data_IF_060704308863
#
_entry.id   IF_060704308863
#
_cell.length_a   1.000
_cell.length_b   1.000
_cell.length_c   1.000
_cell.angle_alpha   90.00
_cell.angle_beta   90.00
_cell.angle_gamma   90.00
#
_symmetry.space_group_name_H-M   'P 1'
#
loop_
_entity.id
_entity.type
_entity.pdbx_description
1 polymer ?
#
# COMPACT_ATOMS: atom_id res chain seq x y z
N UNK A 1 41.64 -27.28 0.45
CA UNK A 1 40.92 -26.76 -0.25
C UNK A 1 39.82 -25.76 -0.28
N UNK A 2 40.22 -24.63 -0.48
CA UNK A 2 39.31 -23.14 0.05
C UNK A 2 38.17 -23.57 -0.96
N UNK A 3 36.55 -23.86 -0.90
CA UNK A 3 35.33 -23.60 -1.47
C UNK A 3 35.35 -22.24 -1.86
N UNK A 4 35.68 -22.32 -3.27
CA UNK A 4 35.32 -20.71 -4.25
C UNK A 4 34.13 -20.66 -4.00
N UNK A 5 33.53 -19.89 -2.82
CA UNK A 5 32.21 -19.34 -2.73
C UNK A 5 32.37 -18.33 -4.31
N UNK A 6 31.70 -18.81 -5.51
CA UNK A 6 30.93 -17.94 -6.47
C UNK A 6 30.12 -17.22 -6.32
N UNK A 7 30.22 -16.24 -6.07
CA UNK A 7 29.68 -14.64 -5.97
C UNK A 7 28.76 -14.63 -7.04
N UNK A 8 27.32 -15.18 -6.66
CA UNK A 8 26.48 -14.93 -8.44
C UNK A 8 25.69 -13.80 -8.18
N UNK A 9 26.23 -13.17 -9.16
CA UNK A 9 25.45 -11.43 -9.93
C UNK A 9 24.03 -11.87 -9.96
N UNK A 10 23.35 -11.02 -9.98
CA UNK A 10 21.58 -11.31 -10.53
C UNK A 10 22.01 -11.40 -12.14
N UNK A 11 22.82 -10.07 -12.59
CA UNK A 11 23.31 -9.68 -13.99
C UNK A 11 23.64 -11.28 -14.81
N UNK A 12 24.81 -11.97 -13.90
CA UNK A 12 25.13 -13.04 -14.83
C UNK A 12 24.01 -14.45 -14.69
N UNK A 13 22.92 -14.26 -13.96
CA UNK A 13 21.48 -15.09 -14.16
C UNK A 13 20.20 -14.43 -15.11
N UNK A 14 20.14 -13.47 -14.35
CA UNK A 14 19.12 -12.88 -14.99
C UNK A 14 19.04 -11.72 -15.82
N UNK A 15 18.41 -10.91 -16.81
CA UNK A 15 18.31 -10.17 -17.49
C UNK A 15 16.71 -9.39 -17.56
N UNK A 16 16.86 -8.57 -16.59
CA UNK A 16 15.85 -7.08 -16.51
C UNK A 16 15.01 -6.59 -17.47
N UNK A 17 13.79 -6.42 -17.42
CA UNK A 17 13.08 -5.65 -18.38
C UNK A 17 11.69 -4.53 -17.70
N UNK A 18 10.80 -4.75 -18.27
CA UNK A 18 9.74 -3.45 -17.58
C UNK A 18 9.42 -3.32 -16.18
N UNK A 19 8.88 -2.18 -15.93
CA UNK A 19 8.92 -2.27 -14.50
C UNK A 19 7.31 -2.55 -14.37
N UNK A 20 6.83 -3.59 -13.14
CA UNK A 20 5.82 -3.99 -12.88
C UNK A 20 5.34 -3.49 -11.63
N UNK A 21 5.67 -2.52 -10.72
CA UNK A 21 5.26 -2.06 -9.49
C UNK A 21 6.38 -1.57 -8.84
N UNK A 22 6.03 -0.52 -7.74
CA UNK A 22 7.22 0.51 -6.87
C UNK A 22 6.33 0.45 -6.19
N UNK A 23 7.36 0.23 -4.81
CA UNK A 23 7.34 0.51 -3.31
C UNK A 23 7.96 1.92 -2.81
N UNK A 24 8.47 2.18 -1.24
CA UNK A 24 8.99 2.95 -0.64
C UNK A 24 10.71 2.52 -1.27
N UNK A 25 10.98 1.47 -0.92
CA UNK A 25 12.60 1.17 -1.12
C UNK A 25 13.06 0.23 -1.93
N UNK A 26 11.83 0.01 -2.90
CA UNK A 26 12.39 -1.00 -3.86
C UNK A 26 10.92 -1.00 -5.20
N UNK A 27 12.05 -1.14 -6.41
CA UNK A 27 11.07 -1.38 -7.49
C UNK A 27 10.37 -2.56 -8.07
N UNK A 28 9.73 -3.58 -8.18
CA UNK A 28 9.04 -4.80 -8.91
C UNK A 28 9.39 -4.49 -10.47
N UNK A 29 9.89 -5.73 -10.94
CA UNK A 29 10.65 -5.49 -12.08
C UNK A 29 9.85 -6.79 -13.27
N UNK A 30 9.83 -7.11 -13.91
CA UNK A 30 9.84 -8.58 -15.23
C UNK A 30 11.46 -8.82 -14.98
N UNK A 31 11.70 -9.97 -14.95
CA UNK A 31 13.15 -10.60 -15.70
C UNK A 31 12.62 -11.90 -15.87
N UNK A 32 14.15 -12.48 -16.68
CA UNK A 32 14.14 -13.74 -17.46
C UNK A 32 15.58 -14.13 -16.89
N UNK A 33 15.44 -15.39 -16.78
CA UNK A 33 16.31 -16.26 -16.14
C UNK A 33 16.98 -16.85 -17.86
N UNK A 34 18.08 -16.36 -17.57
CA UNK A 34 19.17 -16.62 -18.92
C UNK A 34 19.56 -17.91 -19.32
N UNK A 35 19.58 -18.85 -18.67
CA UNK A 35 20.18 -20.55 -18.74
C UNK A 35 18.40 -20.96 -19.26
N UNK A 36 17.28 -20.92 -19.15
CA UNK A 36 16.13 -21.17 -19.05
C UNK A 36 15.31 -20.66 -20.17
N UNK A 37 15.30 -19.32 -20.08
CA UNK A 37 14.14 -18.42 -20.92
C UNK A 37 12.66 -18.14 -19.94
N UNK A 38 13.21 -18.64 -18.72
CA UNK A 38 11.43 -18.99 -17.62
C UNK A 38 11.98 -17.48 -17.48
N UNK A 39 10.88 -16.83 -17.42
CA UNK A 39 10.05 -15.19 -16.84
C UNK A 39 9.70 -15.63 -15.33
N UNK A 40 10.23 -14.18 -14.79
CA UNK A 40 9.94 -14.15 -13.23
C UNK A 40 9.72 -12.51 -12.77
N UNK A 41 9.59 -12.19 -11.55
CA UNK A 41 9.58 -10.66 -11.03
C UNK A 41 10.42 -10.73 -9.78
N UNK A 42 11.34 -9.89 -10.00
CA UNK A 42 12.41 -9.32 -9.05
C UNK A 42 11.57 -8.32 -8.74
N UNK A 43 11.67 -8.71 -7.43
CA UNK A 43 11.84 -6.97 -6.38
C UNK A 43 13.12 -6.58 -6.10
N UNK A 44 13.59 -5.42 -6.81
CA UNK A 44 14.92 -5.49 -7.07
C UNK A 44 14.73 -3.65 -5.19
N UNK A 45 15.25 -4.17 -4.26
CA UNK A 45 15.20 -3.17 -2.63
C UNK A 45 16.87 -2.77 -2.94
N UNK A 46 16.81 -1.31 -2.68
CA UNK A 46 17.83 -0.72 -2.32
C UNK A 46 18.52 -0.63 -0.66
N UNK A 47 19.09 -1.27 -0.79
CA UNK A 47 19.85 -1.59 0.78
C UNK A 47 20.80 -0.80 1.23
N UNK A 48 21.02 0.17 0.21
CA UNK A 48 21.94 1.95 0.93
C UNK A 48 20.55 2.18 1.39
N UNK A 49 19.32 2.43 1.48
CA UNK A 49 18.61 3.39 1.52
C UNK A 49 17.48 2.99 2.89
N UNK A 50 18.19 1.49 3.27
CA UNK A 50 17.50 0.71 4.78
C UNK A 50 18.02 1.02 5.97
N UNK A 51 17.28 1.16 6.76
CA UNK A 51 17.95 1.37 8.41
C UNK A 51 18.20 -0.33 8.60
N UNK A 52 18.94 -0.43 9.86
CA UNK A 52 19.35 -1.67 10.41
C UNK A 52 17.91 -2.73 10.43
N UNK A 53 17.02 -1.77 11.03
CA UNK A 53 15.28 -2.68 11.11
C UNK A 53 14.86 -3.21 10.06
N UNK A 54 14.81 -2.04 9.25
CA UNK A 54 14.31 -2.72 7.61
C UNK A 54 15.48 -3.78 6.70
N UNK A 55 16.22 -3.95 7.01
CA UNK A 55 17.66 -4.83 7.03
C UNK A 55 16.91 -6.30 7.50
N UNK A 56 16.97 -6.15 9.29
CA UNK A 56 16.09 -7.16 9.75
C UNK A 56 14.79 -7.81 9.36
N UNK A 57 13.84 -6.79 8.67
CA UNK A 57 12.63 -6.73 7.86
C UNK A 57 12.70 -7.81 6.72
N UNK A 58 13.87 -7.39 6.12
CA UNK A 58 14.08 -7.81 4.15
C UNK A 58 14.86 -9.59 5.08
N UNK A 59 15.44 -9.61 5.72
CA UNK A 59 16.32 -11.39 5.75
C UNK A 59 15.26 -11.90 6.43
N UNK A 60 14.05 -11.41 7.28
CA UNK A 60 12.69 -12.33 7.68
C UNK A 60 11.97 -12.35 6.52
N UNK A 61 11.52 -11.49 5.66
CA UNK A 61 10.69 -11.34 4.41
C UNK A 61 10.91 -12.82 3.69
N UNK A 62 12.35 -12.70 2.83
CA UNK A 62 13.23 -13.60 2.57
C UNK A 62 13.33 -14.88 2.83
N UNK A 63 13.22 -15.11 4.51
CA UNK A 63 13.08 -16.63 5.49
C UNK A 63 11.83 -16.79 4.79
N UNK A 64 10.85 -16.22 4.92
CA UNK A 64 9.38 -16.87 5.58
C UNK A 64 9.02 -17.11 4.12
N UNK A 65 9.03 -16.59 2.63
CA UNK A 65 9.00 -16.67 1.47
C UNK A 65 9.55 -17.86 1.20
N UNK A 66 10.87 -18.27 1.58
CA UNK A 66 11.32 -19.49 1.28
C UNK A 66 11.16 -20.77 1.68
N UNK A 67 10.07 -20.45 3.08
CA UNK A 67 9.70 -21.53 3.53
C UNK A 67 8.05 -21.94 3.14
N UNK A 68 7.88 -20.64 2.67
CA UNK A 68 6.12 -21.27 2.06
C UNK A 68 6.03 -21.43 0.63
N UNK A 69 5.29 -22.69 0.21
CA UNK A 69 5.44 -23.29 -0.98
C UNK A 69 4.08 -23.47 -1.27
N UNK A 70 3.21 -23.38 -1.90
CA UNK A 70 1.49 -23.27 -1.82
C UNK A 70 1.41 -22.83 -3.50
N UNK A 71 0.45 -23.64 -4.41
CA UNK A 71 -0.03 -22.86 -5.50
C UNK A 71 -1.06 -21.60 -5.09
N UNK A 72 -1.34 -20.97 -4.11
CA UNK A 72 -2.01 -19.73 -3.66
C UNK A 72 -1.36 -19.13 -3.24
N UNK A 73 0.21 -19.21 -2.77
CA UNK A 73 1.28 -18.13 -2.80
C UNK A 73 2.19 -17.60 -3.82
N UNK A 74 2.62 -16.59 -3.94
CA UNK A 74 3.93 -16.01 -5.10
C UNK A 74 4.79 -16.63 -4.50
N UNK A 75 5.70 -18.11 -4.68
CA UNK A 75 6.71 -18.66 -5.08
C UNK A 75 7.32 -17.65 -4.48
N UNK A 76 8.78 -17.77 -3.72
CA UNK A 76 10.11 -17.04 -3.89
C UNK A 76 11.01 -18.49 -4.66
N UNK A 77 11.99 -17.73 -5.86
CA UNK A 77 12.74 -18.42 -6.23
C UNK A 77 14.61 -18.47 -5.53
N UNK A 78 14.51 -17.08 -5.71
CA UNK A 78 15.96 -16.46 -5.37
C UNK A 78 16.07 -15.59 -4.93
N UNK A 79 16.99 -15.36 -4.42
CA UNK A 79 17.11 -14.30 -3.09
C UNK A 79 19.27 -14.32 -2.67
N UNK A 80 19.17 -12.74 -4.13
CA UNK A 80 20.63 -12.43 -4.71
C UNK A 80 20.83 -11.12 -3.49
N UNK A 81 22.23 -11.24 -3.28
CA UNK A 81 22.39 -10.01 -2.38
C UNK A 81 23.47 -9.88 -2.71
N UNK A 82 23.77 -8.49 -3.36
CA UNK A 82 25.10 -7.58 -4.29
C UNK A 82 25.45 -6.41 -3.40
N UNK A 83 26.47 -5.55 -3.92
CA UNK A 83 26.72 -4.16 -2.98
C UNK A 83 25.48 -3.02 -3.75
N UNK A 84 24.99 -3.34 -2.39
CA UNK A 84 23.56 -2.07 -2.42
C UNK A 84 22.39 -2.32 -2.77
N UNK A 85 22.35 -3.49 -3.37
CA UNK A 85 20.86 -4.21 -3.61
C UNK A 85 20.92 -5.47 -3.19
N UNK A 86 19.38 -5.58 -3.29
CA UNK A 86 18.80 -7.23 -2.51
C UNK A 86 17.58 -7.26 -3.68
N UNK A 87 17.74 -8.27 -4.45
CA UNK A 87 16.94 -9.04 -5.82
C UNK A 87 16.36 -10.09 -4.94
N UNK A 88 15.19 -10.09 -4.75
CA UNK A 88 14.26 -11.72 -4.69
C UNK A 88 13.42 -11.53 -5.61
N UNK A 89 13.85 -12.55 -6.45
CA UNK A 89 13.16 -13.21 -7.50
C UNK A 89 11.55 -14.03 -6.96
N UNK A 90 10.92 -13.90 -7.83
CA UNK A 90 9.08 -14.45 -7.28
C UNK A 90 8.49 -14.98 -8.60
N UNK A 91 7.74 -15.85 -8.64
CA UNK A 91 6.80 -16.36 -9.58
C UNK A 91 6.22 -14.71 -10.41
N UNK A 92 6.71 -15.13 -11.42
CA UNK A 92 5.79 -13.57 -12.41
C UNK A 92 4.08 -14.03 -11.93
N UNK A 93 3.51 -12.90 -11.60
CA UNK A 93 2.00 -13.17 -12.13
C UNK A 93 1.42 -11.86 -13.00
N UNK A 94 0.66 -11.96 -14.11
CA UNK A 94 0.52 -11.26 -15.10
C UNK A 94 -0.95 -11.22 -14.90
N UNK A 95 -2.35 -11.73 -14.17
CA UNK A 95 -3.60 -11.73 -13.98
C UNK A 95 -3.65 -10.40 -13.13
N UNK A 96 -2.96 -9.38 -12.68
CA UNK A 96 -3.43 -8.48 -11.88
C UNK A 96 -4.19 -8.56 -10.54
N UNK A 97 -4.52 -7.34 -9.87
CA UNK A 97 -4.75 -7.40 -8.73
C UNK A 97 -6.92 -8.51 -8.73
N UNK A 98 -7.05 -9.16 -7.94
CA UNK A 98 -8.37 -10.09 -7.93
C UNK A 98 -9.75 -8.86 -8.33
N UNK A 99 -9.44 -8.24 -7.72
CA UNK A 99 -10.71 -6.95 -7.26
C UNK A 99 -10.86 -6.19 -8.62
N UNK A 100 -10.11 -5.93 -9.49
CA UNK A 100 -9.83 -5.39 -10.78
C UNK A 100 -10.78 -6.14 -11.43
N UNK A 101 -10.19 -7.27 -12.05
CA UNK A 101 -10.57 -9.16 -12.36
C UNK A 101 -12.45 -8.70 -12.72
N UNK A 102 -12.53 -8.86 -11.29
CA UNK A 102 -14.32 -9.11 -10.60
C UNK A 102 -15.02 -8.42 -11.30
N UNK A 103 -14.38 -6.84 -11.45
CA UNK A 103 -14.66 -5.46 -11.96
C UNK A 103 -14.88 -6.08 -13.47
N UNK A 104 -14.49 -6.73 -14.10
CA UNK A 104 -14.19 -6.97 -15.57
C UNK A 104 -15.48 -7.72 -15.94
N UNK A 105 -15.75 -8.71 -14.87
CA UNK A 105 -16.49 -9.99 -15.25
C UNK A 105 -17.66 -9.45 -15.66
N UNK A 106 -18.04 -10.52 -17.05
CA UNK A 106 -19.93 -10.21 -17.25
C UNK A 106 -21.11 -10.47 -16.02
N UNK A 107 -20.19 -11.95 -15.48
CA UNK A 107 -21.03 -12.75 -14.26
C UNK A 107 -20.04 -12.46 -12.99
N UNK A 108 -21.06 -12.22 -11.93
CA UNK A 108 -20.34 -12.42 -10.39
C UNK A 108 -21.46 -12.52 -9.45
N UNK A 109 -21.26 -13.58 -8.73
CA UNK A 109 -22.28 -14.62 -7.86
C UNK A 109 -21.32 -14.69 -6.56
N UNK A 110 -22.20 -15.31 -5.51
CA UNK A 110 -21.83 -15.83 -4.36
C UNK A 110 -20.77 -16.59 -4.21
N UNK A 111 -21.12 -17.82 -5.51
CA UNK A 111 -20.09 -19.03 -5.87
C UNK A 111 -18.80 -18.59 -6.49
N UNK A 112 -19.04 -17.58 -6.90
CA UNK A 112 -17.45 -16.88 -7.52
C UNK A 112 -16.71 -16.24 -6.34
N UNK A 113 -17.27 -15.34 -5.56
CA UNK A 113 -16.96 -14.97 -4.09
C UNK A 113 -16.34 -16.28 -3.28
N UNK A 114 -17.08 -17.15 -3.06
CA UNK A 114 -16.80 -18.45 -2.14
C UNK A 114 -15.17 -19.20 -2.97
N UNK A 115 -15.65 -19.42 -4.37
CA UNK A 115 -14.23 -19.75 -4.88
C UNK A 115 -13.16 -18.78 -4.70
N UNK A 116 -13.27 -17.52 -4.48
CA UNK A 116 -11.93 -16.91 -4.38
C UNK A 116 -11.79 -16.67 -2.62
N UNK A 117 -12.23 -16.64 -1.82
CA UNK A 117 -11.84 -16.76 -0.90
C UNK A 117 -11.27 -18.35 0.04
N UNK A 118 -11.98 -19.34 -0.67
CA UNK A 118 -11.14 -20.59 -0.71
C UNK A 118 -10.02 -20.97 -0.87
N UNK A 119 -9.94 -20.10 -1.90
CA UNK A 119 -8.36 -20.33 -2.33
C UNK A 119 -7.14 -19.26 -1.17
N UNK A 120 -8.06 -17.70 -1.06
CA UNK A 120 -7.06 -17.08 -0.22
C UNK A 120 -7.11 -18.00 0.97
N UNK A 121 -8.34 -18.68 2.00
CA UNK A 121 -8.49 -19.43 3.05
C UNK A 121 -7.25 -20.85 2.74
N UNK A 122 -6.99 -21.24 2.01
CA UNK A 122 -6.06 -22.44 1.75
C UNK A 122 -4.66 -21.60 1.90
N UNK A 123 -4.53 -20.86 1.22
CA UNK A 123 -3.03 -20.09 1.40
C UNK A 123 -2.70 -19.27 2.54
N UNK A 124 -3.68 -19.14 3.50
CA UNK A 124 -3.84 -18.17 4.89
C UNK A 124 -3.39 -19.90 6.17
N UNK A 125 -4.41 -20.63 5.56
CA UNK A 125 -4.20 -21.85 6.48
C UNK A 125 -2.78 -22.57 6.17
N UNK A 126 -1.83 -22.61 5.05
CA UNK A 126 -0.79 -23.15 4.39
C UNK A 126 0.33 -21.87 5.69
N UNK A 127 0.14 -20.74 5.34
CA UNK A 127 1.16 -19.99 5.87
C UNK A 127 0.93 -20.32 7.79
N UNK A 128 -0.49 -20.62 8.33
CA UNK A 128 -1.20 -20.74 9.62
C UNK A 128 -0.23 -22.12 10.11
N UNK A 129 0.16 -23.11 9.41
CA UNK A 129 0.53 -24.57 9.93
C UNK A 129 1.90 -24.37 9.25
N UNK A 130 2.64 -23.51 9.14
CA UNK A 130 4.10 -23.27 8.59
C UNK A 130 4.55 -22.10 10.05
N UNK A 131 3.64 -21.70 11.30
CA UNK A 131 3.67 -20.83 12.25
C UNK A 131 4.51 -19.49 11.41
N UNK A 132 3.53 -18.94 10.32
CA UNK A 132 3.61 -17.32 9.75
C UNK A 132 2.40 -17.09 9.94
N UNK A 133 2.27 -15.57 10.18
CA UNK A 133 1.19 -14.33 10.27
C UNK A 133 1.47 -13.97 9.06
N UNK A 134 0.42 -13.38 8.26
CA UNK A 134 0.39 -12.26 7.15
C UNK A 134 0.60 -11.14 7.74
N UNK A 135 -0.37 -10.22 8.57
CA UNK A 135 -0.64 -9.45 9.44
C UNK A 135 -1.16 -8.05 8.56
N UNK A 136 -0.92 -7.86 7.02
CA UNK A 136 -1.05 -7.32 6.15
C UNK A 136 -1.95 -8.10 4.78
N UNK A 137 -3.44 -9.07 5.29
CA UNK A 137 -4.19 -9.30 4.37
C UNK A 137 -5.03 -8.27 3.46
N UNK A 138 -5.21 -8.10 2.22
CA UNK A 138 -5.58 -6.72 1.84
C UNK A 138 -5.77 -6.91 0.49
N UNK A 139 -6.87 -6.29 -0.39
CA UNK A 139 -7.21 -6.41 -1.82
C UNK A 139 -5.87 -6.27 -2.36
N UNK A 140 -5.09 -5.60 -2.50
CA UNK A 140 -3.41 -5.26 -2.62
C UNK A 140 -2.96 -6.38 -3.33
N UNK A 141 -2.78 -7.45 -2.06
CA UNK A 141 -1.97 -8.64 -1.87
C UNK A 141 -2.68 -10.00 -2.30
N UNK A 142 -4.06 -9.63 -3.15
CA UNK A 142 -4.31 -10.45 -3.98
C UNK A 142 -4.32 -10.56 -5.49
N UNK A 143 -3.35 -11.36 -5.73
CA UNK A 143 -2.98 -11.42 -7.45
C UNK A 143 -3.88 -12.72 -8.03
N UNK A 144 -4.30 -12.39 -8.96
CA UNK A 144 -4.15 -13.13 -10.45
C UNK A 144 -2.82 -13.89 -11.24
N UNK A 145 -2.78 -15.24 -10.90
CA UNK A 145 -1.81 -16.02 -11.92
C UNK A 145 -1.80 -15.43 -12.95
N UNK A 146 -2.50 -15.48 -14.10
CA UNK A 146 -3.15 -15.09 -15.48
C UNK A 146 -4.20 -14.37 -15.16
N UNK A 147 -4.49 -13.86 -16.75
CA UNK A 147 -5.54 -13.05 -17.38
C UNK A 147 -7.02 -14.29 -17.66
N UNK A 148 -6.38 -15.62 -17.36
CA UNK A 148 -7.06 -16.76 -18.22
C UNK A 148 -8.22 -16.93 -17.09
N UNK A 149 -9.72 -17.54 -17.92
CA UNK A 149 -10.45 -17.69 -16.64
C UNK A 149 -10.61 -18.67 -16.06
N UNK A 150 -10.28 -18.48 -14.79
CA UNK A 150 -10.22 -19.39 -13.66
C UNK A 150 -8.57 -19.88 -13.30
N UNK A 151 -8.25 -18.26 -13.36
CA UNK A 151 -6.43 -18.42 -12.93
C UNK A 151 -6.86 -18.05 -11.51
N UNK A 152 -5.93 -19.34 -11.11
CA UNK A 152 -5.73 -18.85 -9.59
C UNK A 152 -5.61 -17.87 -8.81
N UNK A 153 -5.88 -17.41 -7.51
CA UNK A 153 -5.67 -16.36 -6.62
C UNK A 153 -4.31 -16.66 -6.23
N UNK A 154 -3.47 -15.74 -5.87
CA UNK A 154 -2.20 -15.97 -5.23
C UNK A 154 -2.08 -14.51 -4.43
N UNK A 155 -1.26 -14.90 -2.93
CA UNK A 155 -1.28 -14.18 -1.82
C UNK A 155 0.17 -13.66 -2.40
N UNK A 156 0.44 -12.22 -2.23
CA UNK A 156 1.61 -12.21 -2.01
C UNK A 156 1.88 -10.61 -0.98
N UNK A 157 3.39 -10.15 -0.63
CA UNK A 157 3.75 -9.10 -0.25
C UNK A 157 3.61 -9.54 1.53
N UNK A 158 4.87 -10.55 1.48
CA UNK A 158 5.04 -11.07 2.99
C UNK A 158 5.86 -9.95 3.95
N UNK A 159 6.06 -8.54 3.21
CA UNK A 159 6.81 -7.61 3.99
C UNK A 159 6.67 -7.35 5.09
N UNK A 160 5.54 -7.25 6.28
CA UNK A 160 5.09 -7.09 7.22
C UNK A 160 4.33 -8.98 8.22
N UNK A 161 5.06 -9.65 7.69
CA UNK A 161 4.97 -11.38 8.15
C UNK A 161 5.66 -11.60 9.20
N UNK A 162 5.48 -12.52 10.06
CA UNK A 162 6.12 -13.15 11.13
C UNK A 162 6.04 -14.32 11.51
N UNK A 163 6.90 -15.11 12.12
CA UNK A 163 7.22 -16.15 12.62
C UNK A 163 6.47 -16.19 13.86
N UNK A 164 5.44 -17.42 14.10
CA UNK A 164 4.93 -17.62 16.24
C UNK A 164 5.08 -18.89 15.99
N UNK A 165 5.38 -19.32 17.43
CA UNK A 165 5.91 -20.61 17.89
C UNK A 165 4.04 -21.18 18.13
N UNK A 166 3.67 -21.71 17.02
CA UNK A 166 2.71 -23.11 17.50
C UNK A 166 1.56 -21.37 17.56
N UNK A 167 0.54 -21.96 18.63
CA UNK A 167 -0.54 -21.14 18.95
C UNK A 167 -0.16 -19.81 20.06
N UNK A 168 0.75 -19.47 19.94
CA UNK A 168 1.54 -18.36 21.45
C UNK A 168 1.29 -16.86 20.70
N UNK A 169 0.30 -16.41 21.52
CA UNK A 169 0.40 -15.04 20.96
C UNK A 169 1.40 -13.92 21.61
N UNK A 170 1.57 -12.65 20.98
CA UNK A 170 2.42 -12.32 21.56
C UNK A 170 2.28 -10.58 21.09
N UNK A 171 2.63 -9.58 21.44
CA UNK A 171 2.99 -8.34 21.37
C UNK A 171 3.80 -7.99 19.87
N UNK A 172 3.57 -8.36 18.65
CA UNK A 172 4.37 -7.94 17.69
C UNK A 172 4.39 -6.46 17.11
N UNK A 173 4.04 -5.57 17.67
CA UNK A 173 3.83 -4.53 17.58
C UNK A 173 2.67 -4.06 16.88
N UNK A 174 2.56 -2.68 16.47
CA UNK A 174 1.47 -2.62 15.93
C UNK A 174 1.69 -2.26 14.09
N UNK A 175 0.92 -3.48 13.38
CA UNK A 175 1.19 -3.15 11.99
C UNK A 175 -0.03 -3.86 10.86
N UNK A 176 -0.23 -3.31 10.06
CA UNK A 176 -1.10 -3.21 8.56
C UNK A 176 -1.90 -2.02 8.32
N UNK A 177 -2.80 -2.18 7.47
CA UNK A 177 -3.57 -1.35 7.17
C UNK A 177 -4.85 -0.92 7.68
N UNK A 178 -5.14 0.04 7.94
CA UNK A 178 -6.63 0.27 8.97
C UNK A 178 -7.38 -0.25 8.93
N UNK A 179 -7.70 -0.04 7.61
CA UNK A 179 -9.44 -0.88 7.24
C UNK A 179 -9.49 -2.63 7.85
N UNK A 180 -8.42 -3.20 7.82
CA UNK A 180 -8.29 -4.83 7.77
C UNK A 180 -7.74 -5.05 8.95
N UNK A 181 -7.22 -3.84 9.60
CA UNK A 181 -6.39 -4.09 11.67
C UNK A 181 -7.77 -4.94 12.26
N UNK A 182 -7.25 -5.95 13.25
CA UNK A 182 -7.97 -6.65 13.88
C UNK A 182 -8.23 -5.73 15.04
N UNK A 183 -9.32 -6.19 16.09
CA UNK A 183 -9.97 -5.67 17.61
C UNK A 183 -8.95 -5.22 18.49
N UNK A 184 -8.11 -6.50 18.54
CA UNK A 184 -6.60 -7.01 19.45
C UNK A 184 -5.68 -6.21 18.78
N UNK A 185 -5.57 -5.92 17.83
CA UNK A 185 -3.93 -5.30 17.49
C UNK A 185 -3.94 -3.70 18.03
N UNK A 186 -5.81 -3.33 17.54
CA UNK A 186 -5.55 -1.61 18.14
C UNK A 186 -6.31 -1.39 19.52
N UNK A 187 -5.90 -2.56 20.53
CA UNK A 187 -6.45 -2.50 21.76
C UNK A 187 -4.72 -2.61 22.39
N UNK A 188 -3.73 -3.35 21.24
CA UNK A 188 -2.47 -3.54 22.38
C UNK A 188 -2.74 -5.05 22.50
N UNK A 189 -3.45 -5.88 22.71
CA UNK A 189 -3.35 -6.76 23.13
C UNK A 189 -2.21 -8.07 22.59
N UNK A 190 -1.68 -9.33 23.31
CA UNK A 190 -1.56 -10.09 22.25
C UNK A 190 -2.50 -10.65 20.97
N UNK A 191 -1.25 -11.08 20.05
CA UNK A 191 -1.58 -11.07 19.29
C UNK A 191 -1.23 -12.72 18.14
N UNK A 192 -1.96 -13.51 17.39
CA UNK A 192 -1.32 -14.47 16.65
C UNK A 192 -2.22 -14.79 15.29
N UNK A 193 -2.16 -15.85 15.12
CA UNK A 193 -2.83 -16.58 13.58
C UNK A 193 -4.56 -15.55 13.53
N UNK A 194 -5.00 -15.58 14.52
CA UNK A 194 -6.22 -15.09 14.57
C UNK A 194 -6.35 -13.15 13.17
N UNK A 195 -5.47 -12.67 13.71
CA UNK A 195 -5.33 -11.54 12.87
C UNK A 195 -5.70 -11.91 11.72
N UNK A 196 -5.28 -12.62 10.90
CA UNK A 196 -5.79 -12.69 9.28
C UNK A 196 -7.39 -13.41 9.14
N UNK A 197 -7.82 -14.15 10.09
CA UNK A 197 -8.99 -14.55 9.91
C UNK A 197 -10.02 -13.03 10.30
N UNK A 198 -9.72 -11.83 11.20
CA UNK A 198 -10.28 -11.05 10.78
C UNK A 198 -10.53 -10.54 9.14
N UNK A 199 -9.13 -10.25 9.15
CA UNK A 199 -9.01 -9.30 7.79
C UNK A 199 -9.56 -10.12 6.54
N UNK A 200 -9.52 -11.80 6.77
CA UNK A 200 -10.40 -12.43 5.54
C UNK A 200 -11.64 -12.19 5.76
N UNK A 201 -12.74 -11.76 7.09
CA UNK A 201 -13.80 -11.77 7.23
C UNK A 201 -14.29 -10.02 6.29
N UNK A 202 -13.13 -8.87 6.88
CA UNK A 202 -13.21 -7.77 6.07
C UNK A 202 -13.69 -7.76 4.43
N UNK A 203 -12.37 -8.80 4.02
CA UNK A 203 -12.44 -9.36 2.51
C UNK A 203 -13.33 -9.78 1.86
N UNK A 204 -14.07 -11.08 2.48
CA UNK A 204 -15.22 -11.39 2.33
C UNK A 204 -16.25 -10.44 2.10
N UNK A 205 -16.95 -9.59 3.35
CA UNK A 205 -17.43 -8.78 3.11
C UNK A 205 -17.59 -7.93 2.04
N UNK A 206 -16.59 -7.55 1.66
CA UNK A 206 -16.04 -6.58 -0.13
C UNK A 206 -16.42 -7.52 -0.96
N UNK A 207 -16.62 -8.52 -0.99
CA UNK A 207 -15.88 -9.61 -1.90
C UNK A 207 -17.67 -9.79 -2.46
N UNK A 208 -18.45 -10.14 -1.35
CA UNK A 208 -19.96 -9.90 -1.56
C UNK A 208 -20.80 -8.19 -2.15
N UNK A 209 -20.89 -7.73 -1.62
CA UNK A 209 -21.57 -5.99 -1.65
C UNK A 209 -20.57 -4.96 -2.48
N UNK A 210 -19.24 -5.40 -2.15
CA UNK A 210 -18.28 -3.96 -2.98
C UNK A 210 -18.35 -2.73 -2.20
N UNK A 211 -18.19 -2.85 -0.75
CA UNK A 211 -17.76 -1.95 0.08
C UNK A 211 -17.48 -2.39 1.25
N UNK A 212 -16.31 -2.01 2.15
CA UNK A 212 -16.08 -2.42 3.60
C UNK A 212 -17.00 -2.43 4.87
N UNK A 213 -16.78 -3.44 5.69
CA UNK A 213 -17.40 -3.47 6.87
C UNK A 213 -17.21 -1.91 7.73
N UNK A 214 -16.53 -1.82 7.39
CA UNK A 214 -15.68 -0.52 9.08
C UNK A 214 -15.23 0.67 7.84
N UNK A 215 -15.68 1.88 8.32
CA UNK A 215 -15.31 3.12 7.21
C UNK A 215 -15.55 4.23 8.01
N UNK A 216 -14.61 5.15 7.90
CA UNK A 216 -14.81 6.55 8.49
C UNK A 216 -13.60 7.25 8.17
N UNK A 217 -13.96 8.61 7.62
CA UNK A 217 -12.92 9.69 7.09
C UNK A 217 -11.57 9.99 8.36
N UNK A 218 -12.51 9.90 9.62
CA UNK A 218 -11.82 9.83 10.92
C UNK A 218 -11.39 8.82 11.54
N UNK A 219 -9.79 8.15 11.12
CA UNK A 219 -8.97 7.29 11.51
C UNK A 219 -9.16 6.39 13.24
N UNK A 220 -9.58 7.60 13.82
CA UNK A 220 -10.02 7.07 15.77
C UNK A 220 -11.37 6.69 15.25
N UNK A 221 -12.44 7.55 14.65
CA UNK A 221 -14.14 6.68 14.77
C UNK A 221 -14.22 5.33 13.65
N UNK A 222 -12.76 5.11 12.89
CA UNK A 222 -12.81 4.08 12.05
C UNK A 222 -12.25 3.26 12.88
N UNK A 223 -11.00 3.17 14.25
CA UNK A 223 -10.47 2.59 14.70
C UNK A 223 -11.52 2.01 16.12
N UNK A 224 -12.57 2.86 16.42
CA UNK A 224 -13.71 2.63 17.68
C UNK A 224 -14.63 1.45 16.75
N UNK A 225 -15.07 1.47 15.74
CA UNK A 225 -15.85 0.56 14.75
C UNK A 225 -15.40 -0.47 15.04
N UNK A 226 -13.65 -0.66 14.21
CA UNK A 226 -13.19 -1.86 14.47
C UNK A 226 -13.46 -2.86 15.97
N UNK A 227 -12.78 -1.97 17.03
CA UNK A 227 -13.05 -2.73 18.53
C UNK A 227 -14.29 -3.03 19.08
N UNK A 228 -15.77 -2.58 18.61
CA UNK A 228 -16.87 -2.27 19.07
C UNK A 228 -17.43 -3.57 17.61
N UNK A 229 -16.84 -4.11 16.88
CA UNK A 229 -17.38 -5.26 15.88
C UNK A 229 -18.69 -4.50 15.06
N UNK A 230 -18.58 -3.33 15.15
CA UNK A 230 -19.93 -2.74 14.48
C UNK A 230 -19.78 -2.25 13.59
N UNK A 231 -20.60 -3.58 12.75
CA UNK A 231 -20.63 -3.53 11.23
C UNK A 231 -22.51 -4.29 11.43
N UNK A 232 -23.07 -3.91 10.19
CA UNK A 232 -24.23 -4.59 9.81
C UNK A 232 -24.44 -5.39 8.55
N UNK A 233 -25.35 -5.44 8.01
CA UNK A 233 -25.84 -5.94 6.49
C UNK A 233 -27.44 -5.76 6.08
N UNK A 234 -26.72 -4.20 5.06
CA UNK A 234 -27.87 -2.98 5.63
C UNK A 234 -28.52 -3.46 3.87
N UNK A 235 -29.98 -3.44 4.25
CA UNK A 235 -31.04 -3.93 3.14
C UNK A 235 -30.56 -2.39 2.09
N UNK A 236 -30.95 -2.26 0.93
CA UNK A 236 -31.38 -3.78 -0.18
C UNK A 236 -30.27 -4.93 -0.29
N UNK A 237 -29.09 -4.57 -0.36
CA UNK A 237 -27.92 -4.99 -1.12
C UNK A 237 -27.62 -6.17 -0.19
N UNK A 238 -27.72 -6.28 1.12
CA UNK A 238 -27.74 -7.69 1.79
C UNK A 238 -28.91 -9.03 1.50
N UNK A 239 -30.37 -8.45 1.75
CA UNK A 239 -31.12 -8.99 1.65
C UNK A 239 -30.92 -10.02 0.72
N UNK A 240 -30.38 -10.21 -0.69
CA UNK A 240 -30.44 -10.96 -1.89
C UNK A 240 -28.99 -12.09 -1.27
N UNK A 241 -28.13 -11.78 -0.15
CA UNK A 241 -27.45 -12.79 0.14
C UNK A 241 -27.43 -13.53 1.42
N UNK A 242 -26.94 -14.54 0.68
CA UNK A 242 -27.25 -16.08 1.91
C UNK A 242 -27.08 -16.18 3.28
N UNK A 243 -27.86 -16.99 3.97
CA UNK A 243 -27.25 -16.61 6.05
C UNK A 243 -26.60 -17.01 5.57
N UNK A 244 -25.80 -18.18 5.02
CA UNK A 244 -24.69 -19.03 5.44
C UNK A 244 -22.97 -18.08 4.86
N UNK A 245 -23.52 -16.93 3.91
CA UNK A 245 -22.35 -16.14 3.45
C UNK A 245 -22.10 -15.29 4.69
N UNK A 246 -23.18 -14.76 5.39
CA UNK A 246 -23.44 -13.65 6.65
C UNK A 246 -22.81 -14.33 8.39
N UNK A 247 -23.16 -15.55 8.22
CA UNK A 247 -22.72 -16.51 8.84
C UNK A 247 -21.01 -16.59 9.45
N UNK A 248 -20.64 -16.93 8.01
CA UNK A 248 -19.09 -16.92 7.83
C UNK A 248 -18.41 -15.87 8.27
N UNK A 249 -18.92 -14.54 7.55
CA UNK A 249 -19.02 -13.31 8.02
C UNK A 249 -18.47 -12.59 9.16
N UNK A 250 -19.93 -13.86 10.08
CA UNK A 250 -20.03 -13.01 11.90
C UNK A 250 -18.55 -13.89 12.40
N UNK A 251 -18.70 -15.20 11.99
CA UNK A 251 -17.55 -16.18 12.47
C UNK A 251 -16.07 -15.93 12.69
N UNK A 252 -15.95 -15.14 11.13
CA UNK A 252 -14.38 -14.27 10.90
C UNK A 252 -14.42 -12.65 11.70
N UNK A 253 -15.43 -11.85 11.53
CA UNK A 253 -15.31 -10.75 12.18
C UNK A 253 -15.64 -11.01 13.79
N UNK A 254 -15.81 -11.95 14.46
CA UNK A 254 -15.67 -12.01 15.55
C UNK A 254 -14.78 -11.24 16.72
N UNK A 255 -14.67 -10.51 17.93
CA UNK A 255 -13.85 -9.79 17.82
C UNK A 255 -13.61 -10.43 19.24
N UNK A 256 -13.28 -11.49 19.81
CA UNK A 256 -12.15 -12.36 20.91
C UNK A 256 -12.02 -13.07 19.80
N UNK A 257 -10.48 -12.79 19.83
CA UNK A 257 -9.79 -13.87 18.83
C UNK A 257 -10.07 -15.88 19.27
N UNK A 258 -10.09 -15.84 20.45
CA UNK A 258 -10.01 -17.59 20.70
C UNK A 258 -11.15 -17.78 20.53
N UNK A 259 -12.44 -16.76 19.98
CA UNK A 259 -13.76 -17.57 19.53
C UNK A 259 -13.79 -17.15 17.95
N UNK A 260 -12.84 -16.69 17.76
CA UNK A 260 -12.73 -16.50 15.87
C UNK A 260 -12.62 -17.74 15.39
N UNK A 261 -13.26 -17.89 14.45
CA UNK A 261 -12.99 -19.30 13.47
C UNK A 261 -11.23 -19.28 13.01
N UNK A 262 -11.21 -20.43 12.64
CA UNK A 262 -9.59 -20.55 12.08
C UNK A 262 -9.86 -20.99 10.59
N UNK A 263 -8.54 -20.36 10.17
CA UNK A 263 -8.47 -20.78 8.53
C UNK A 263 -9.29 -22.44 8.53
N UNK A 264 -8.36 -23.47 9.02
CA UNK A 264 -9.16 -24.75 8.96
C UNK A 264 -10.64 -25.03 9.18
N UNK A 265 -11.41 -24.58 9.98
CA UNK A 265 -12.62 -24.57 10.15
C UNK A 265 -13.39 -23.45 9.41
N UNK A 266 -13.07 -22.56 8.68
CA UNK A 266 -13.53 -21.95 7.64
C UNK A 266 -13.93 -22.77 6.42
N UNK A 267 -12.44 -23.24 6.15
CA UNK A 267 -12.64 -24.31 5.23
C UNK A 267 -13.75 -25.24 4.87
N UNK A 268 -14.03 -25.31 5.90
CA UNK A 268 -15.25 -26.37 5.95
C UNK A 268 -16.29 -25.90 6.40
N UNK A 269 -16.78 -24.70 6.57
CA UNK A 269 -18.31 -24.10 6.30
C UNK A 269 -19.20 -24.09 4.88
N UNK A 270 -20.36 -24.65 5.47
CA UNK A 270 -20.69 -25.06 4.09
C UNK A 270 -20.87 -24.06 2.91
N UNK A 271 -20.95 -22.85 3.34
CA UNK A 271 -20.98 -22.15 2.27
C UNK A 271 -19.66 -22.22 1.42
N UNK A 272 -18.77 -22.68 1.74
CA UNK A 272 -17.03 -22.59 1.29
C UNK A 272 -17.59 -24.49 0.49
N UNK A 273 -17.82 -25.19 1.43
CA UNK A 273 -17.29 -26.45 0.94
C UNK A 273 -18.88 -27.57 0.14
N UNK A 274 -19.90 -26.92 0.25
CA UNK A 274 -21.07 -27.03 -0.30
C UNK A 274 -21.79 -26.28 -1.57
N UNK A 275 -20.32 -25.40 -1.62
CA UNK A 275 -20.75 -24.07 -2.43
C UNK A 275 -22.08 -24.51 -3.47
N UNK A 276 -21.83 -25.00 -4.21
CA UNK A 276 -22.98 -25.81 -5.25
C UNK A 276 -24.41 -25.77 -4.85
N UNK A 277 -24.48 -26.15 -3.82
CA UNK A 277 -25.81 -26.11 -3.08
C UNK A 277 -26.21 -25.01 -1.91
N UNK A 278 -25.35 -24.18 -1.50
CA UNK A 278 -25.32 -23.27 -0.34
C UNK A 278 -25.25 -21.90 -0.61
N UNK A 279 -24.26 -21.81 -1.84
CA UNK A 279 -23.85 -20.56 -2.44
C UNK A 279 -24.94 -20.45 -3.45
N UNK A 280 -25.31 -18.92 -3.57
CA UNK A 280 -26.18 -18.28 -4.92
C UNK A 280 -25.48 -18.20 -5.80
N UNK A 281 -26.12 -18.58 -7.14
CA UNK A 281 -26.03 -18.30 -8.47
C UNK A 281 -26.48 -17.47 -9.17
N UNK A 282 -27.05 -16.20 -7.99
CA UNK A 282 -27.70 -14.87 -8.66
C UNK A 282 -26.29 -14.15 -9.16
N UNK A 283 -26.76 -13.94 -10.61
CA UNK A 283 -25.85 -12.17 -10.91
C UNK A 283 -26.14 -11.33 -10.05
N UNK A 284 -25.25 -10.87 -9.75
CA UNK A 284 -24.69 -9.15 -8.77
C UNK A 284 -24.10 -7.93 -9.40
N UNK A 285 -24.96 -7.73 -9.99
CA UNK A 285 -24.34 -6.48 -10.89
C UNK A 285 -24.17 -4.95 -9.98
N UNK A 286 -25.02 -5.17 -9.06
CA UNK A 286 -25.08 -3.85 -7.70
C UNK A 286 -23.05 -3.44 -7.17
N UNK A 287 -23.25 -5.14 -6.90
CA UNK A 287 -22.32 -5.51 -6.16
C UNK A 287 -20.87 -5.04 -6.85
N UNK A 288 -20.49 -5.37 -8.03
CA UNK A 288 -19.72 -5.24 -9.21
C UNK A 288 -20.04 -3.51 -9.60
N UNK A 289 -20.55 -3.00 -9.49
CA UNK A 289 -20.62 -1.35 -9.80
C UNK A 289 -20.17 -0.39 -8.20
N UNK A 290 -20.61 -1.06 -6.95
CA UNK A 290 -19.57 -0.68 -5.76
C UNK A 290 -18.24 -0.78 -5.87
N UNK A 291 -17.60 -2.36 -6.31
CA UNK A 291 -16.38 -2.89 -6.38
C UNK A 291 -15.63 -1.54 -7.04
N UNK A 292 -16.08 -1.18 -8.32
CA UNK A 292 -15.56 -0.80 -9.18
C UNK A 292 -15.22 0.90 -8.52
N UNK A 293 -16.26 1.35 -7.80
CA UNK A 293 -16.04 2.89 -7.04
C UNK A 293 -14.97 2.35 -5.67
N UNK A 294 -15.30 1.52 -5.14
CA UNK A 294 -14.07 0.91 -4.17
C UNK A 294 -12.50 1.04 -4.69
N UNK A 295 -12.65 0.27 -5.78
CA UNK A 295 -11.34 0.19 -6.39
C UNK A 295 -10.46 1.34 -6.91
N UNK A 296 -11.31 2.41 -7.75
CA UNK A 296 -10.79 4.05 -8.11
C UNK A 296 -10.58 4.43 -6.64
N UNK A 297 -11.29 4.66 -5.73
CA UNK A 297 -11.30 5.33 -4.32
C UNK A 297 -9.97 5.13 -3.86
N UNK A 298 -9.80 3.40 -3.89
CA UNK A 298 -8.41 2.68 -3.00
C UNK A 298 -7.37 3.22 -3.80
N UNK A 299 -7.30 3.17 -5.33
CA UNK A 299 -6.16 3.36 -6.13
C UNK A 299 -5.42 4.89 -5.52
N UNK A 300 -6.35 5.82 -5.51
CA UNK A 300 -6.94 7.31 -5.47
C UNK A 300 -5.94 7.41 -3.89
N UNK A 301 -5.94 6.11 -2.91
CA UNK A 301 -5.57 6.48 -1.74
C UNK A 301 -4.22 5.76 -1.54
N UNK A 302 -4.14 4.69 -2.02
CA UNK A 302 -2.62 4.33 -2.21
C UNK A 302 -1.61 5.08 -2.02
N UNK A 303 -1.61 5.66 -3.24
CA UNK A 303 -0.36 6.81 -3.42
C UNK A 303 -0.21 7.54 -2.42
N UNK A 304 -1.01 7.59 -1.07
CA UNK A 304 -1.23 8.79 -0.42
C UNK A 304 -0.75 8.22 1.54
N UNK A 305 -0.85 6.94 1.44
CA UNK A 305 -0.62 6.80 2.59
C UNK A 305 0.78 6.53 3.67
N UNK A 306 1.78 7.12 2.73
CA UNK A 306 2.80 7.92 3.65
C UNK A 306 2.39 9.20 4.24
N UNK A 307 1.88 9.22 5.36
CA UNK A 307 1.81 10.35 6.46
C UNK A 307 0.83 11.49 6.39
N UNK A 308 -0.28 11.03 7.16
CA UNK A 308 -1.32 12.14 7.48
C UNK A 308 -1.93 12.24 8.43
N UNK A 309 -1.50 12.90 10.03
CA UNK A 309 -2.20 13.23 10.96
C UNK A 309 -3.14 14.86 10.66
N UNK A 310 -4.27 14.56 10.19
CA UNK A 310 -5.16 16.19 10.51
C UNK A 310 -6.47 15.53 11.27
N UNK A 311 -6.45 16.83 12.41
CA UNK A 311 -7.76 17.40 13.09
C UNK A 311 -8.42 18.29 12.28
N UNK A 312 -9.35 18.02 12.18
CA UNK A 312 -10.18 19.67 12.20
C UNK A 312 -11.66 19.45 12.43
N UNK A 313 -12.31 20.39 13.23
CA UNK A 313 -13.39 20.72 13.54
C UNK A 313 -14.79 20.82 12.67
N UNK A 314 -15.83 20.56 12.35
CA UNK A 314 -17.14 20.29 11.72
C UNK A 314 -17.02 21.92 11.20
N UNK A 315 -18.18 21.67 10.03
CA UNK A 315 -19.07 22.52 9.65
C UNK A 315 -19.81 21.98 8.47
N UNK A 316 -21.40 22.37 8.55
CA UNK A 316 -22.27 22.56 7.31
C UNK A 316 -21.70 21.64 5.41
N UNK A 317 -23.17 20.56 5.44
CA UNK A 317 -23.12 19.60 4.47
C UNK A 317 -24.11 20.46 3.22
N UNK A 318 -23.05 20.36 2.08
CA UNK A 318 -23.11 20.22 0.75
C UNK A 318 -22.62 21.13 -0.12
N UNK A 319 -22.52 22.27 -0.11
CA UNK A 319 -21.41 23.24 -0.69
C UNK A 319 -20.44 22.62 -0.49
N UNK A 320 -19.97 22.47 0.78
CA UNK A 320 -18.51 21.88 1.43
C UNK A 320 -17.69 20.61 0.65
N UNK A 321 -18.57 19.68 0.56
CA UNK A 321 -18.13 18.48 -0.40
C UNK A 321 -16.83 18.54 -2.21
N UNK A 322 -17.33 19.25 -2.46
CA UNK A 322 -17.16 19.92 -3.82
C UNK A 322 -15.76 20.89 -3.56
N UNK A 323 -15.93 21.65 -2.31
CA UNK A 323 -14.65 22.28 -2.29
C UNK A 323 -13.86 21.85 -1.24
N UNK A 324 -14.01 20.59 -0.38
CA UNK A 324 -13.21 19.86 0.30
C UNK A 324 -12.41 19.15 -0.77
N UNK A 325 -13.21 18.23 -1.63
CA UNK A 325 -12.89 17.52 -2.94
C UNK A 325 -11.40 18.32 -3.24
N UNK A 326 -11.61 19.33 -3.95
CA UNK A 326 -10.74 20.17 -4.80
C UNK A 326 -9.59 20.71 -3.58
N UNK A 327 -9.90 20.94 -2.15
CA UNK A 327 -8.71 21.33 -1.41
C UNK A 327 -7.96 19.89 -1.24
N UNK A 328 -8.35 18.76 -1.25
CA UNK A 328 -7.61 17.81 -1.28
C UNK A 328 -6.85 17.65 -2.20
N UNK A 329 -7.47 17.66 -3.40
CA UNK A 329 -6.71 17.53 -4.53
C UNK A 329 -5.51 18.18 -4.80
N UNK A 330 -5.31 19.79 -4.24
CA UNK A 330 -3.79 20.83 -4.45
C UNK A 330 -3.40 20.48 -3.46
N UNK A 331 -3.48 19.42 -1.66
CA UNK A 331 -3.07 18.65 -1.14
C UNK A 331 -2.20 17.19 -1.52
N UNK A 332 -3.01 16.41 -2.59
CA UNK A 332 -2.14 15.66 -3.36
C UNK A 332 -1.43 15.88 -4.20
N UNK A 333 -1.27 16.90 -4.95
CA UNK A 333 -0.61 17.23 -5.98
C UNK A 333 1.06 17.44 -5.06
N UNK A 334 0.52 18.60 -4.07
CA UNK A 334 1.85 19.26 -3.48
C UNK A 334 2.11 17.73 -2.48
N UNK A 335 2.07 16.79 -2.06
CA UNK A 335 2.28 15.62 -1.55
C UNK A 335 3.51 14.94 -2.55
N UNK A 336 2.94 14.88 -3.89
CA UNK A 336 3.36 14.22 -4.82
C UNK A 336 4.70 15.10 -5.45
N UNK A 337 4.69 16.51 -5.52
CA UNK A 337 6.08 16.86 -5.38
C UNK A 337 7.06 17.22 -4.74
N UNK A 338 5.86 16.86 -3.36
CA UNK A 338 7.04 16.57 -2.21
C UNK A 338 7.74 15.42 -2.48
N UNK A 339 7.45 14.10 -2.65
CA UNK A 339 7.91 12.57 -2.92
C UNK A 339 8.83 12.47 -3.72
N UNK A 340 8.05 13.53 -5.33
CA UNK A 340 9.44 13.88 -6.17
C UNK A 340 11.17 14.05 -5.80
N UNK A 341 10.90 15.58 -5.07
CA UNK A 341 12.03 16.15 -4.52
C UNK A 341 12.49 14.63 -3.23
N UNK A 342 12.10 14.19 -2.38
CA UNK A 342 12.89 13.53 -1.31
C UNK A 342 13.24 12.07 -2.12
N UNK A 343 12.81 11.96 -3.39
CA UNK A 343 13.46 10.68 -4.00
C UNK A 343 14.47 11.28 -5.13
N UNK A 344 14.71 12.35 -5.34
CA UNK A 344 15.64 12.54 -6.53
C UNK A 344 14.80 12.33 -8.10
N UNK A 345 13.87 12.71 -7.78
CA UNK A 345 13.11 12.23 -9.22
C UNK A 345 12.62 13.24 -10.12
N UNK A 346 13.75 13.85 -10.51
CA UNK A 346 13.89 15.27 -11.55
C UNK A 346 12.92 15.39 -12.75
N UNK A 347 12.50 14.39 -13.36
CA UNK A 347 11.56 13.78 -14.28
C UNK A 347 9.84 14.03 -13.94
N UNK A 348 9.43 13.23 -12.84
CA UNK A 348 8.54 13.91 -12.02
C UNK A 348 8.32 15.27 -12.01
N UNK A 349 9.29 15.78 -10.84
CA UNK A 349 9.27 17.25 -10.79
C UNK A 349 9.04 17.83 -11.63
N UNK A 350 9.59 17.85 -12.55
CA UNK A 350 9.43 18.63 -13.98
C UNK A 350 8.21 18.82 -14.78
N UNK A 351 8.00 17.45 -14.60
CA UNK A 351 5.97 17.20 -14.85
C UNK A 351 5.16 18.06 -14.38
N UNK A 352 5.59 18.31 -13.02
CA UNK A 352 4.73 18.88 -11.88
C UNK A 352 4.59 20.16 -11.80
N UNK A 353 5.92 20.84 -12.15
CA UNK A 353 6.25 22.17 -12.07
C UNK A 353 6.19 22.77 -13.61
N UNK A 354 5.55 24.30 -13.34
CA UNK A 354 5.62 24.95 -14.82
C UNK A 354 7.07 24.98 -15.54
N UNK A 355 7.07 25.01 -16.95
CA UNK A 355 8.69 25.32 -17.53
C UNK A 355 9.11 27.29 -16.98
N UNK A 356 7.70 27.58 -16.82
CA UNK A 356 7.92 29.03 -16.34
C UNK A 356 8.37 29.30 -14.88
N UNK A 357 8.30 28.27 -13.95
CA UNK A 357 8.01 28.42 -12.56
C UNK A 357 8.86 29.32 -11.50
N UNK A 358 8.45 30.23 -10.95
CA UNK A 358 9.36 31.28 -10.30
C UNK A 358 9.44 30.97 -9.10
N UNK A 359 10.32 30.96 -8.36
CA UNK A 359 10.85 30.34 -7.07
C UNK A 359 11.20 31.41 -6.21
N UNK A 360 11.10 31.88 -5.08
CA UNK A 360 11.66 32.62 -3.79
C UNK A 360 12.33 31.12 -2.99
N UNK A 361 13.52 31.44 -2.66
CA UNK A 361 14.25 30.14 -1.45
C UNK A 361 15.25 30.90 -1.47
N UNK A 362 15.89 30.26 0.54
CA UNK A 362 16.98 30.83 0.52
C UNK A 362 18.00 30.62 -0.05
N UNK A 363 18.22 29.65 -0.92
CA UNK A 363 19.26 29.22 -1.98
C UNK A 363 19.63 30.82 -3.03
N UNK A 364 18.48 30.69 -3.26
CA UNK A 364 18.57 31.95 -4.30
C UNK A 364 18.88 33.00 -3.79
N UNK A 365 19.51 33.27 -2.19
CA UNK A 365 20.00 34.34 -1.74
C UNK A 365 19.40 35.91 -1.81
N UNK A 366 18.22 35.69 -1.95
CA UNK A 366 17.28 37.14 -2.03
C UNK A 366 17.02 37.17 -3.56
N UNK A 367 17.03 36.63 -4.32
CA UNK A 367 16.49 36.12 -5.96
C UNK A 367 15.20 36.16 -5.87
N UNK A 368 14.90 36.30 -6.82
CA UNK A 368 14.06 35.65 -7.96
C UNK A 368 14.82 34.97 -8.50
N UNK A 369 14.23 33.44 -8.48
CA UNK A 369 15.00 32.46 -9.83
C UNK A 369 13.50 32.27 -10.76
N UNK A 370 13.99 31.92 -12.09
CA UNK A 370 12.70 31.26 -13.26
C UNK A 370 13.29 29.73 -13.97
N UNK A 371 12.62 29.08 -13.91
CA UNK A 371 12.30 27.73 -14.13
C UNK A 371 13.12 26.69 -13.35
N UNK A 372 13.21 25.37 -14.15
CA UNK A 372 13.97 24.31 -13.59
C UNK A 372 15.05 24.58 -13.50
N UNK A 373 16.38 25.05 -14.21
CA UNK A 373 17.18 24.53 -14.09
C UNK A 373 18.57 24.90 -12.81
N UNK A 374 17.69 25.96 -11.99
CA UNK A 374 18.43 26.02 -10.67
C UNK A 374 17.76 25.09 -9.89
N UNK A 375 16.72 24.23 -10.02
CA UNK A 375 16.53 23.24 -9.28
C UNK A 375 17.10 22.15 -9.58
N UNK A 376 17.18 21.86 -10.92
CA UNK A 376 18.12 20.34 -11.76
C UNK A 376 19.23 20.35 -10.89
N UNK A 377 20.16 21.41 -10.60
CA UNK A 377 21.40 21.41 -10.17
C UNK A 377 21.28 20.70 -8.50
N UNK A 378 19.91 20.33 -7.70
CA UNK A 378 19.76 20.26 -6.05
C UNK A 378 19.75 18.75 -6.64
N UNK A 379 19.01 18.50 -7.68
CA UNK A 379 18.65 16.82 -8.15
C UNK A 379 19.74 16.13 -8.38
N UNK A 380 20.94 16.45 -9.51
CA UNK A 380 22.05 16.35 -9.97
C UNK A 380 23.29 15.80 -8.22
N UNK A 381 22.88 16.91 -7.58
CA UNK A 381 24.53 17.12 -6.90
C UNK A 381 24.37 16.85 -5.15
N UNK A 382 23.11 17.40 -4.74
CA UNK A 382 22.76 17.53 -3.44
C UNK A 382 21.96 16.57 -3.21
N UNK A 383 20.54 16.13 -3.91
CA UNK A 383 19.61 14.75 -3.23
C UNK A 383 19.89 13.79 -4.34
N UNK A 384 20.33 13.37 -4.72
CA UNK A 384 21.30 12.27 -5.40
C UNK A 384 22.05 11.54 -4.57
N UNK A 385 22.85 12.38 -4.03
CA UNK A 385 24.20 11.88 -3.20
C UNK A 385 23.60 11.56 -1.55
N UNK A 386 22.20 11.62 -1.16
CA UNK A 386 22.17 11.52 -0.20
C UNK A 386 21.12 10.48 0.27
N UNK A 387 22.11 9.17 1.08
CA UNK A 387 21.72 8.06 1.24
C UNK A 387 21.28 7.64 2.51
N UNK A 388 20.76 8.55 3.01
CA UNK A 388 20.19 8.50 3.85
C UNK A 388 18.74 8.59 4.06
N UNK A 389 17.76 7.94 4.67
CA UNK A 389 16.10 8.40 4.53
C UNK A 389 15.64 9.26 5.22
N UNK A 390 15.19 10.38 4.66
CA UNK A 390 14.36 11.62 5.15
C UNK A 390 13.41 11.58 5.34
N UNK A 391 12.28 11.67 6.37
CA UNK A 391 11.59 11.62 6.50
C UNK A 391 11.11 13.09 7.05
N UNK A 392 9.52 13.32 5.76
CA UNK A 392 9.26 14.95 5.97
C UNK A 392 7.65 14.51 6.36
N UNK A 393 7.55 15.62 6.76
CA UNK A 393 6.01 15.75 7.83
C UNK A 393 5.42 17.13 7.49
N UNK A 394 4.19 17.58 6.63
CA UNK A 394 3.68 18.53 6.20
C UNK A 394 2.33 18.76 7.98
N UNK A 395 3.29 20.14 8.27
CA UNK A 395 2.29 20.27 8.97
C UNK A 395 1.40 21.75 8.87
N UNK A 396 -0.18 21.69 9.30
CA UNK A 396 -1.24 22.25 9.30
C UNK A 396 -1.17 23.21 7.66
N UNK A 397 -1.81 21.89 6.46
CA UNK A 397 -1.68 23.03 5.27
C UNK A 397 -2.47 23.70 5.09
N UNK A 398 -3.08 24.51 4.42
CA UNK A 398 -3.91 25.83 4.40
C UNK A 398 -4.33 26.05 2.93
N UNK A 399 -5.19 25.60 2.27
CA UNK A 399 -5.61 26.03 0.75
C UNK A 399 -6.33 26.65 0.71
N UNK A 400 -5.99 27.95 -0.37
CA UNK A 400 -6.86 28.70 -0.88
C UNK A 400 -7.13 28.87 -2.38
N UNK A 401 -8.43 28.19 -2.40
CA UNK A 401 -8.74 27.97 -3.88
C UNK A 401 -9.22 29.44 -4.23
N UNK A 402 -8.81 30.05 -5.94
CA UNK A 402 -8.36 30.77 -6.38
C UNK A 402 -9.46 30.87 -7.84
N UNK A 403 -10.91 30.67 -8.22
CA UNK A 403 -11.22 30.61 -8.95
C UNK A 403 -11.63 29.22 -9.28
N UNK A 404 -11.52 28.62 -10.85
CA UNK A 404 -11.59 26.92 -11.33
C UNK A 404 -10.15 26.78 -11.36
N UNK A 405 -9.70 27.28 -11.71
CA UNK A 405 -7.65 26.88 -12.26
C UNK A 405 -6.80 27.42 -11.52
N UNK A 406 -6.94 27.77 -10.63
CA UNK A 406 -6.02 28.71 -9.62
C UNK A 406 -5.91 27.95 -7.68
N UNK A 407 -5.12 28.12 -7.28
CA UNK A 407 -4.75 27.74 -6.07
C UNK A 407 -3.49 27.87 -5.26
N UNK A 408 -3.61 28.43 -3.70
CA UNK A 408 -2.44 28.54 -3.29
C UNK A 408 -2.65 28.05 -1.94
N UNK A 409 -1.19 26.66 -1.85
CA UNK A 409 -0.95 26.02 -0.34
C UNK A 409 0.01 26.68 0.18
N UNK A 410 -0.54 26.73 1.74
CA UNK A 410 0.97 27.28 2.63
C UNK A 410 0.88 26.01 3.72
N UNK A 411 2.03 26.11 4.14
CA UNK A 411 2.33 24.84 4.90
C UNK A 411 3.60 24.82 5.56
N UNK A 412 3.77 24.38 6.90
CA UNK A 412 4.67 24.03 7.44
C UNK A 412 5.79 23.02 6.94
N UNK A 413 6.68 22.43 6.84
CA UNK A 413 7.29 21.52 6.42
C UNK A 413 8.37 21.10 7.32
N UNK A 414 8.62 20.26 8.21
CA UNK A 414 9.24 19.16 8.80
C UNK A 414 10.18 18.24 7.94
N UNK A 415 11.28 18.38 8.30
CA UNK A 415 12.59 17.42 7.27
C UNK A 415 13.53 16.94 8.61
N UNK A 416 12.85 15.37 8.96
CA UNK A 416 13.73 14.76 9.41
C UNK A 416 14.91 13.77 9.11
N UNK A 417 16.05 14.00 9.05
CA UNK A 417 17.33 13.45 8.59
C UNK A 417 18.49 13.22 9.17
N UNK A 418 19.25 12.39 8.90
CA UNK A 418 20.93 12.02 9.73
C UNK A 418 21.84 12.94 9.10
N UNK A 419 22.43 13.68 10.15
CA UNK A 419 23.72 14.65 9.76
C UNK A 419 24.52 13.67 9.35
N UNK A 420 25.62 14.12 8.26
CA UNK A 420 27.01 13.53 8.63
C UNK A 420 27.51 12.56 9.52
N UNK A 421 27.29 12.87 11.01
CA UNK A 421 28.28 12.25 12.27
C UNK A 421 26.73 11.11 12.91
N UNK A 422 25.95 11.18 11.70
CA UNK A 422 24.80 10.48 11.91
C UNK A 422 23.98 10.55 13.46
N UNK A 423 23.46 11.81 13.78
CA UNK A 423 22.75 12.35 14.27
C UNK A 423 21.27 12.29 13.64
N UNK A 424 20.56 12.10 14.10
CA UNK A 424 19.37 12.56 13.92
C UNK A 424 18.99 13.94 13.88
N UNK A 425 18.31 14.32 13.11
CA UNK A 425 18.28 16.17 13.13
C UNK A 425 16.46 16.37 12.58
N UNK A 426 16.67 17.52 12.89
CA UNK A 426 15.11 18.10 12.29
C UNK A 426 15.13 19.37 11.70
N UNK A 427 14.80 19.62 10.89
CA UNK A 427 14.76 20.94 10.34
C UNK A 427 13.06 21.51 9.70
N UNK A 428 12.91 22.84 9.98
CA UNK A 428 11.72 23.60 9.43
C UNK A 428 11.69 23.91 8.24
N UNK A 429 10.30 24.38 7.69
CA UNK A 429 10.72 25.66 6.53
C UNK A 429 8.93 26.08 6.39
N UNK A 430 8.82 26.99 6.73
CA UNK A 430 7.67 27.87 5.98
C UNK A 430 7.94 27.46 4.02
N UNK A 431 6.85 26.94 3.76
CA UNK A 431 6.68 26.85 1.99
C UNK A 431 5.47 27.13 1.83
N UNK A 432 5.15 28.18 0.30
CA UNK A 432 3.78 28.24 -0.01
C UNK A 432 3.64 27.97 -1.74
N UNK A 433 2.86 27.32 -2.11
CA UNK A 433 3.01 26.88 -3.23
C UNK A 433 1.90 27.29 -4.10
N UNK A 434 2.41 28.10 -5.55
CA UNK A 434 1.20 28.53 -5.78
C UNK A 434 0.98 27.67 -7.60
N UNK A 435 -0.76 27.07 -7.34
CA UNK A 435 -0.69 26.23 -8.36
C UNK A 435 -1.97 26.60 -9.05
N UNK A 436 -1.68 26.25 -10.91
CA UNK A 436 -2.62 26.51 -12.03
C UNK A 436 -2.78 25.58 -12.59
N UNK A 437 -4.18 25.17 -13.36
CA UNK A 437 -4.68 24.10 -13.70
C UNK A 437 -4.61 24.74 -15.17
N UNK A 438 -3.64 23.90 -16.26
CA UNK A 438 -3.87 24.24 -18.09
C UNK A 438 -3.70 22.32 -17.93
N UNK A 439 -4.61 22.17 -19.29
CA UNK A 439 -5.10 20.84 -19.93
C UNK A 439 -5.17 19.79 -18.93
N UNK A 440 -5.96 20.38 -18.10
CA UNK A 440 -6.70 19.44 -17.01
C UNK A 440 -5.95 19.24 -16.05
N UNK A 441 -4.18 19.64 -15.86
CA UNK A 441 -3.29 19.16 -14.79
C UNK A 441 -2.99 20.27 -14.41
N UNK A 442 -2.90 20.29 -12.73
CA UNK A 442 -2.31 20.83 -11.39
C UNK A 442 -0.42 21.27 -12.03
N UNK A 443 -0.19 22.55 -12.12
CA UNK A 443 0.93 22.77 -12.50
C UNK A 443 1.21 23.95 -11.27
N UNK A 444 2.86 23.66 -10.63
CA UNK A 444 3.02 24.65 -9.61
C UNK A 444 3.82 25.85 -10.56
N UNK A 445 3.57 27.14 -10.55
CA UNK A 445 3.50 28.04 -11.39
C UNK A 445 4.42 29.06 -10.49
N UNK A 446 4.47 28.71 -9.15
CA UNK A 446 5.29 29.47 -7.78
C UNK A 446 5.34 29.41 -6.98
N UNK A 447 6.36 29.11 -6.11
CA UNK A 447 7.55 28.41 -5.19
C UNK A 447 7.74 29.72 -4.11
N UNK A 448 7.36 29.41 -3.30
CA UNK A 448 8.34 30.21 -1.93
C UNK A 448 8.68 29.50 -0.57
N UNK A 449 9.68 29.78 -0.48
CA UNK A 449 10.06 28.86 1.07
C UNK A 449 11.03 30.26 1.30
N UNK A 450 10.70 29.74 3.19
CA UNK A 450 11.63 30.70 3.98
C UNK A 450 11.62 30.09 5.41
N UNK A 451 12.71 29.87 5.77
CA UNK A 451 13.43 29.13 6.99
C UNK A 451 14.79 28.86 6.77
N UNK A 452 14.38 27.32 6.22
CA UNK A 452 15.86 26.43 6.45
C UNK A 452 15.89 26.16 4.69
N UNK A 453 17.55 25.97 4.26
CA UNK A 453 17.59 25.35 2.99
C UNK A 453 16.85 24.04 2.81
N UNK A 454 16.66 24.13 0.80
CA UNK A 454 15.58 22.43 0.37
C UNK A 454 17.07 21.44 1.34
N UNK A 455 18.49 21.95 1.02
CA UNK A 455 19.23 20.54 1.26
C UNK A 455 20.21 21.00 2.75
N UNK A 456 19.84 20.28 3.32
CA UNK A 456 20.47 20.22 4.77
C UNK A 456 21.80 20.19 4.79
N UNK A 457 22.70 21.17 5.08
CA UNK A 457 24.13 22.11 5.06
C UNK A 457 24.89 20.51 5.80
N UNK A 458 25.66 20.13 5.57
CA UNK A 458 26.59 18.59 5.62
C UNK A 458 27.13 18.95 6.84
#
# INVERSE_FOLDING_TARGET
TMALTICTRFTDEYQLFEELGKGAFSVVRRCVKISSGQEYAAKIINTKKLSARDHQKLEREARICRLLKHPNIVRLHDSISEEGFHYLVFDLVTGGELFEDIVAREYYSEADASHCIQQILESVHHCHVNGIVHRDLKPENLLLASKMKGAAVKLADFGLAIEVQGDQQAWFGFAGTPGYLSPEVLRKDPYGKPVDMWACGVILYILLVGYPPFWDEDQHRLYQQIKAGAYDFPSPEWDTVTPDAKDLINKMLTINPSKRITAAEALKHPWICQRSTVASMMHRQETVECLKKFNARRKLKVSFAAKSLLNKKSDGVKTSLCVSARKQDIIKVTEQLIESINNGDFESYAKICDPGLTSFEPEALGNLVEGHDFHRFYFENALSKGNKPVHTILLNPHVHLIGEDAACIAYIRLTQYMDGSGIPRTMQSEETRVWHRRDGKWLNIHFHRSGAPSVPIK
#
